data_IF_230088416592
#
_entry.id   IF_230088416592
#
_cell.length_a   1.000
_cell.length_b   1.000
_cell.length_c   1.000
_cell.angle_alpha   90.00
_cell.angle_beta   90.00
_cell.angle_gamma   90.00
#
_symmetry.space_group_name_H-M   'P 1'
#
loop_
_entity.id
_entity.type
_entity.pdbx_description
1 polymer ?
#
# COMPACT_ATOMS: atom_id res chain seq x y z
N UNK A 1 -11.88 -1.54 14.00
CA UNK A 1 -10.71 -0.25 14.35
C UNK A 1 -11.10 0.81 13.61
N UNK A 2 -11.04 1.78 13.87
CA UNK A 2 -11.25 2.89 13.40
C UNK A 2 -10.42 3.51 11.74
N UNK A 3 -8.84 3.63 11.51
CA UNK A 3 -8.59 3.06 10.68
C UNK A 3 -9.29 3.28 9.47
N UNK A 4 -9.17 1.47 9.53
CA UNK A 4 -10.68 0.89 8.32
C UNK A 4 -11.68 1.27 8.55
N UNK A 5 -12.35 2.02 9.10
CA UNK A 5 -13.29 2.66 8.95
C UNK A 5 -13.34 3.78 7.95
N UNK A 6 -12.62 4.62 8.76
CA UNK A 6 -11.84 5.81 7.65
C UNK A 6 -11.60 5.78 6.28
N UNK A 7 -11.02 4.61 6.11
CA UNK A 7 -10.51 3.96 4.53
C UNK A 7 -11.45 3.84 4.13
N UNK A 8 -12.68 2.58 4.21
CA UNK A 8 -13.63 2.68 3.50
C UNK A 8 -14.83 3.51 3.49
N UNK A 9 -14.86 4.73 4.03
CA UNK A 9 -15.96 5.66 3.97
C UNK A 9 -15.34 6.25 2.62
N UNK A 10 -14.17 6.27 2.12
CA UNK A 10 -13.46 7.20 1.27
C UNK A 10 -13.34 6.42 -0.14
N UNK A 11 -12.32 5.25 0.31
CA UNK A 11 -12.18 4.24 -0.78
C UNK A 11 -13.32 3.04 -1.54
N UNK A 12 -13.07 3.25 -2.86
CA UNK A 12 -13.55 2.57 -3.54
C UNK A 12 -13.27 0.71 -3.59
N UNK A 13 -11.87 0.80 -3.13
CA UNK A 13 -11.42 -0.64 -3.32
C UNK A 13 -10.16 -0.73 -1.93
N UNK A 14 -10.66 -1.22 -1.18
CA UNK A 14 -9.18 -1.11 0.46
C UNK A 14 -8.26 -2.60 0.31
N UNK A 15 -7.02 -2.24 -0.02
CA UNK A 15 -6.01 -2.98 0.21
C UNK A 15 -5.47 -3.15 1.83
N UNK A 16 -5.39 -3.88 2.43
CA UNK A 16 -4.78 -3.96 3.75
C UNK A 16 -3.39 -5.07 3.54
N UNK A 17 -2.20 -4.02 4.04
CA UNK A 17 -1.22 -4.71 4.00
C UNK A 17 -0.19 -4.57 5.35
N UNK A 18 0.65 -4.98 5.27
CA UNK A 18 1.62 -4.45 6.42
C UNK A 18 2.87 -3.29 6.07
N UNK A 19 2.97 -2.77 7.32
CA UNK A 19 4.27 -1.75 7.75
C UNK A 19 5.38 -2.13 8.58
N UNK A 20 5.32 -1.82 9.58
CA UNK A 20 6.32 -1.71 10.20
C UNK A 20 5.87 -3.45 11.13
N UNK A 21 5.55 -4.40 11.20
CA UNK A 21 4.97 -5.26 11.84
C UNK A 21 5.92 -5.58 12.99
N UNK A 22 7.21 -5.35 13.22
CA UNK A 22 7.71 -5.37 14.25
C UNK A 22 7.95 -6.95 14.98
N UNK A 23 7.85 -7.14 16.32
CA UNK A 23 7.78 -8.49 16.59
C UNK A 23 6.21 -9.27 16.50
N UNK A 24 5.07 -8.59 15.58
CA UNK A 24 4.02 -9.43 15.77
C UNK A 24 3.73 -9.76 14.48
N UNK A 25 3.37 -10.57 14.55
CA UNK A 25 2.55 -11.92 13.18
C UNK A 25 1.76 -10.83 12.43
N UNK A 26 1.94 -10.15 11.02
CA UNK A 26 1.73 -9.41 10.13
C UNK A 26 0.48 -9.96 9.64
N UNK A 27 -0.21 -11.51 9.64
CA UNK A 27 -1.31 -11.98 9.15
C UNK A 27 -2.54 -11.58 10.50
N UNK A 28 -1.91 -11.61 11.94
CA UNK A 28 -2.56 -10.76 12.67
C UNK A 28 -2.98 -9.50 12.26
N UNK A 29 -2.03 -9.12 12.45
CA UNK A 29 -2.40 -7.22 12.52
C UNK A 29 -3.25 -7.24 11.22
N UNK A 30 -3.15 -8.28 9.84
CA UNK A 30 -4.11 -7.30 8.94
C UNK A 30 -5.68 -8.02 9.36
N UNK A 31 -5.51 -9.26 9.83
CA UNK A 31 -6.90 -9.83 10.80
C UNK A 31 -7.78 -8.88 11.56
N UNK A 32 -6.62 -8.19 12.40
CA UNK A 32 -7.59 -7.13 13.35
C UNK A 32 -8.05 -5.76 12.24
N UNK A 33 -6.85 -5.27 11.61
CA UNK A 33 -7.23 -4.27 10.75
C UNK A 33 -8.95 -4.44 10.19
N UNK A 34 -9.01 -5.74 9.29
CA UNK A 34 -9.97 -6.31 8.55
C UNK A 34 -11.54 -6.16 9.32
N UNK A 35 -10.99 -6.51 10.72
CA UNK A 35 -12.38 -6.54 11.66
C UNK A 35 -13.41 -5.52 11.93
N UNK A 36 -12.45 -4.00 11.31
CA UNK A 36 -13.15 -2.48 11.22
C UNK A 36 -13.84 -2.10 10.02
N UNK A 37 -13.61 -2.94 8.96
CA UNK A 37 -14.43 -3.22 7.64
C UNK A 37 -16.10 -3.72 7.76
N UNK A 38 -16.84 -3.22 7.16
CA UNK A 38 -18.05 -3.47 6.76
C UNK A 38 -18.04 -4.63 5.82
N UNK A 39 -17.18 -4.01 4.76
CA UNK A 39 -17.05 -5.27 3.67
C UNK A 39 -15.62 -5.87 3.45
N UNK A 40 -15.96 -7.11 2.98
CA UNK A 40 -14.21 -7.80 2.81
C UNK A 40 -13.47 -6.78 2.28
N UNK A 41 -12.42 -6.19 2.61
CA UNK A 41 -10.99 -5.48 1.90
C UNK A 41 -10.91 -6.57 0.41
N UNK A 42 -10.90 -5.29 -0.34
CA UNK A 42 -10.58 -6.28 -1.94
C UNK A 42 -9.57 -7.02 -2.06
N UNK A 43 -8.41 -6.88 -1.28
CA UNK A 43 -7.35 -7.53 -0.87
C UNK A 43 -6.47 -8.09 0.24
N UNK A 44 -5.94 -8.59 0.83
CA UNK A 44 -5.15 -8.76 1.72
C UNK A 44 -3.55 -9.62 1.24
N UNK A 45 -2.67 -8.70 1.79
CA UNK A 45 -1.49 -9.03 1.47
C UNK A 45 -0.31 -8.13 2.39
N UNK A 46 0.20 -9.21 2.92
CA UNK A 46 1.34 -9.17 4.02
C UNK A 46 2.84 -8.88 3.88
N UNK A 47 2.81 -8.85 2.39
CA UNK A 47 4.34 -8.45 1.28
C UNK A 47 3.87 -6.81 0.79
N UNK A 48 4.22 -6.37 1.84
CA UNK A 48 4.07 -4.65 1.44
C UNK A 48 4.35 -4.16 -0.31
N UNK A 49 5.25 -4.94 -0.52
CA UNK A 49 6.21 -4.48 -2.18
C UNK A 49 5.12 -5.20 -2.87
N UNK A 50 4.77 -6.45 -2.45
CA UNK A 50 3.55 -7.32 -3.73
C UNK A 50 1.84 -6.43 -3.77
N UNK A 51 1.69 -5.92 -2.34
CA UNK A 51 0.64 -5.25 -2.14
C UNK A 51 0.86 -4.04 -3.27
N UNK A 52 1.66 -3.17 -3.12
CA UNK A 52 1.60 -2.18 -3.98
C UNK A 52 2.06 -2.09 -5.32
N UNK A 53 2.68 -3.39 -5.75
CA UNK A 53 2.65 -3.43 -7.10
C UNK A 53 1.30 -4.35 -7.59
N UNK A 54 0.58 -5.06 -6.76
CA UNK A 54 -0.42 -5.43 -7.49
C UNK A 54 -1.34 -4.60 -7.43
N UNK A 55 -1.55 -3.43 -6.90
CA UNK A 55 -2.55 -2.28 -6.47
C UNK A 55 -2.34 -1.69 -7.93
N UNK A 56 -1.73 -1.17 -8.43
CA UNK A 56 -1.18 -0.78 -9.04
C UNK A 56 -1.31 -0.82 -10.43
N UNK A 57 -0.78 -2.39 -10.64
CA UNK A 57 -1.22 -3.81 -11.96
C UNK A 57 -2.49 -3.40 -12.13
N UNK A 58 -3.03 -3.69 -11.44
CA UNK A 58 -5.11 -3.25 -11.52
C UNK A 58 -5.99 -1.99 -11.40
N UNK A 59 -5.04 -1.37 -11.15
CA UNK A 59 -5.57 0.22 -11.58
C UNK A 59 -5.84 0.32 -12.79
N UNK A 60 -6.77 1.19 -12.89
CA UNK A 60 -7.48 1.48 -14.61
C UNK A 60 -6.77 3.21 -14.59
N UNK A 61 -6.59 3.74 -15.72
CA UNK A 61 -5.95 4.60 -16.12
C UNK A 61 -6.85 6.24 -15.55
N UNK A 62 -7.80 6.00 -15.02
CA UNK A 62 -8.75 6.92 -14.78
C UNK A 62 -8.59 7.03 -13.19
N UNK A 63 -7.81 5.78 -12.27
CA UNK A 63 -7.79 5.62 -10.91
C UNK A 63 -6.87 5.94 -10.29
N UNK A 64 -7.37 6.49 -8.67
CA UNK A 64 -6.03 6.85 -8.18
C UNK A 64 -5.08 6.20 -6.89
N UNK A 65 -4.42 5.60 -6.96
CA UNK A 65 -3.89 4.75 -6.06
C UNK A 65 -3.32 5.55 -4.72
N UNK A 66 -3.68 5.64 -3.53
CA UNK A 66 -3.22 6.08 -2.57
C UNK A 66 -2.17 4.90 -1.48
N UNK A 67 -1.04 4.93 -1.43
CA UNK A 67 -0.34 4.37 -0.38
C UNK A 67 -0.25 5.42 0.82
N UNK A 68 -0.79 4.55 1.92
CA UNK A 68 -0.31 5.35 3.28
C UNK A 68 0.27 4.35 4.37
N UNK A 69 0.59 5.32 5.27
CA UNK A 69 1.73 4.74 6.28
C UNK A 69 3.02 5.03 6.25
N UNK A 70 3.78 4.59 5.88
CA UNK A 70 5.23 4.88 5.80
C UNK A 70 5.40 6.53 5.52
N UNK A 71 5.18 6.90 4.56
CA UNK A 71 5.85 8.51 4.02
C UNK A 71 7.07 8.41 3.23
N UNK A 72 8.16 8.74 3.90
CA UNK A 72 9.68 8.96 3.53
C UNK A 72 10.38 8.23 4.30
N UNK A 73 9.79 6.87 4.75
CA UNK A 73 10.62 6.12 5.62
C UNK A 73 11.14 4.92 4.70
N UNK A 74 12.54 4.93 4.72
CA UNK A 74 13.29 4.10 3.90
C UNK A 74 13.83 2.74 4.09
N UNK A 75 13.15 2.11 5.15
CA UNK A 75 13.09 0.69 6.17
C UNK A 75 11.77 0.36 6.28
N UNK A 76 11.33 -1.09 6.29
CA UNK A 76 10.83 -1.40 6.75
C UNK A 76 11.02 -2.81 8.42
N UNK A 77 10.36 -2.37 9.82
CA UNK A 77 11.56 -3.46 10.88
C UNK A 77 10.11 -4.54 10.59
N UNK A 78 10.93 -5.70 10.85
CA UNK A 78 10.37 -6.86 10.91
C UNK A 78 11.36 -7.88 12.16
N UNK A 79 10.92 -8.32 13.21
CA UNK A 79 11.52 -8.65 14.08
C UNK A 79 13.00 -7.90 14.29
N UNK A 80 12.80 -6.41 14.63
CA UNK A 80 13.57 -5.69 14.95
C UNK A 80 14.91 -5.89 14.09
N UNK A 81 14.71 -5.89 13.16
CA UNK A 81 15.07 -5.72 11.84
C UNK A 81 15.19 -5.05 10.32
N UNK A 82 15.79 -3.85 10.49
CA UNK A 82 15.03 -3.01 9.46
C UNK A 82 15.97 -2.87 8.13
N UNK A 83 14.88 -3.75 7.50
CA UNK A 83 14.86 -4.12 6.11
C UNK A 83 14.80 -2.60 4.99
N UNK A 84 15.80 -2.39 4.25
CA UNK A 84 15.90 -0.94 2.82
C UNK A 84 14.07 -1.79 2.10
N UNK A 85 13.57 -0.23 2.20
CA UNK A 85 11.77 -0.31 1.85
C UNK A 85 11.76 0.94 1.43
N UNK A 86 10.94 1.13 0.26
CA UNK A 86 11.08 3.06 0.21
C UNK A 86 9.44 2.59 -0.98
N UNK A 87 8.21 2.99 -0.02
CA UNK A 87 6.75 3.19 -0.79
C UNK A 87 6.89 3.71 -2.75
N UNK A 88 7.92 5.00 -2.45
CA UNK A 88 8.09 5.61 -3.42
C UNK A 88 8.99 5.04 -4.59
N UNK A 89 9.85 4.18 -4.35
CA UNK A 89 10.20 3.73 -5.15
C UNK A 89 10.11 2.70 -5.85
N UNK A 90 9.04 1.71 -4.69
CA UNK A 90 8.40 0.70 -5.34
C UNK A 90 7.37 0.54 -6.21
N UNK A 91 6.64 1.86 -5.86
CA UNK A 91 5.68 2.50 -6.77
C UNK A 91 5.70 3.02 -8.01
N UNK A 92 7.32 3.69 -8.15
CA UNK A 92 7.79 3.97 -9.51
C UNK A 92 8.37 2.90 -10.27
N UNK A 93 8.53 1.70 -9.35
CA UNK A 93 9.34 0.73 -10.27
C UNK A 93 7.84 -0.20 -10.75
N UNK A 94 6.95 -0.32 -9.85
CA UNK A 94 5.10 -1.06 -10.42
C UNK A 94 4.43 -0.26 -11.65
N UNK A 95 5.17 1.27 -11.60
CA UNK A 95 4.47 1.45 -12.61
C UNK A 95 5.02 1.63 -13.99
N UNK A 96 6.73 1.51 -14.02
CA UNK A 96 7.51 1.40 -14.97
C UNK A 96 7.26 0.37 -15.43
N UNK A 97 7.31 -0.93 -14.82
CA UNK A 97 6.41 -2.66 -14.90
C UNK A 97 5.18 -2.49 -16.06
N UNK A 98 4.19 -2.00 -15.37
CA UNK A 98 2.53 -2.01 -15.79
C UNK A 98 2.29 -1.18 -16.73
N UNK A 99 2.83 0.10 -16.58
CA UNK A 99 2.13 1.13 -17.85
C UNK A 99 3.70 1.52 -18.13
N UNK A 100 2.78 2.03 -19.81
CA UNK A 100 3.70 2.97 -20.75
C UNK A 100 3.75 4.67 -19.94
N UNK A 101 4.91 4.68 -19.68
CA UNK A 101 5.14 6.05 -18.80
C UNK A 101 5.18 7.01 -20.23
N UNK A 102 3.96 8.09 -19.89
CA UNK A 102 4.34 9.00 -20.76
C UNK A 102 5.09 10.13 -19.83
N UNK A 103 6.30 10.91 -19.80
CA UNK A 103 6.81 11.25 -19.40
C UNK A 103 6.02 12.31 -19.74
N UNK A 104 5.16 13.48 -18.72
CA UNK A 104 4.59 14.50 -18.54
C UNK A 104 5.49 15.61 -18.32
N UNK A 105 6.10 16.68 -18.39
CA UNK A 105 7.03 17.80 -18.49
C UNK A 105 5.71 18.58 -17.51
N UNK A 106 6.03 18.77 -16.45
CA UNK A 106 4.80 19.27 -15.27
C UNK A 106 5.73 21.01 -15.42
N UNK A 107 5.27 21.89 -15.69
CA UNK A 107 6.29 23.15 -15.83
C UNK A 107 5.65 23.25 -14.45
N UNK A 108 6.93 23.60 -13.74
CA UNK A 108 6.87 24.15 -12.35
C UNK A 108 6.36 25.94 -12.46
N UNK A 109 4.97 26.02 -11.95
CA UNK A 109 5.23 27.75 -12.09
C UNK A 109 5.27 28.30 -11.27
#
# INVERSE_FOLDING_TARGET
PEMARAVEAVADRVVVTSDNPRDEDPAQIIADVCQGLSQPAWRTEADRRVAIDTAIAQAEPADVVLIAGKGRETTQEIAGVFHPFSDPEIAAQALASHWALKTREVPHA
#
